data_IF_806375880007
#
_entry.id   IF_806375880007
#
_cell.length_a   1.000
_cell.length_b   1.000
_cell.length_c   1.000
_cell.angle_alpha   90.00
_cell.angle_beta   90.00
_cell.angle_gamma   90.00
#
_symmetry.space_group_name_H-M   'P 1'
#
loop_
_entity.id
_entity.type
_entity.pdbx_description
1 polymer ?
#
# COMPACT_ATOMS: atom_id res chain seq x y z
N UNK A 1 4.13 18.56 10.72
CA UNK A 1 4.87 17.38 10.57
C UNK A 1 5.57 17.16 8.93
N UNK A 2 6.61 17.53 8.72
CA UNK A 2 7.37 17.30 7.21
C UNK A 2 6.99 15.99 6.60
N UNK A 3 6.72 15.91 5.16
CA UNK A 3 6.08 15.16 4.82
C UNK A 3 6.92 13.81 4.67
N UNK A 4 8.36 13.84 5.16
CA UNK A 4 9.55 12.56 5.38
C UNK A 4 9.43 12.33 6.19
N UNK A 5 9.28 13.15 7.51
CA UNK A 5 8.58 12.25 8.82
C UNK A 5 7.38 11.73 8.78
N UNK A 6 6.55 11.99 7.70
CA UNK A 6 4.85 11.34 7.60
C UNK A 6 5.59 10.18 7.11
N UNK A 7 6.25 9.91 5.89
CA UNK A 7 6.89 9.07 4.91
C UNK A 7 7.52 7.98 5.92
N UNK A 8 8.73 8.15 6.94
CA UNK A 8 9.27 7.01 7.83
C UNK A 8 8.42 7.15 8.70
N UNK A 9 6.98 6.98 9.48
CA UNK A 9 6.21 7.18 10.40
C UNK A 9 5.46 6.24 9.85
N UNK A 10 4.51 6.36 8.41
CA UNK A 10 4.22 5.13 7.68
C UNK A 10 4.50 3.93 7.58
N UNK A 11 6.00 3.96 6.61
CA UNK A 11 6.67 2.86 6.21
C UNK A 11 6.48 2.05 7.87
N UNK A 12 6.91 2.67 9.10
CA UNK A 12 7.10 1.81 10.51
C UNK A 12 5.64 1.42 10.87
N UNK A 13 4.88 1.89 10.59
CA UNK A 13 3.71 1.10 10.63
C UNK A 13 3.39 -0.23 11.19
N UNK A 14 3.17 -0.56 11.92
CA UNK A 14 2.93 -2.42 11.69
C UNK A 14 2.08 -2.57 10.99
N UNK A 15 1.75 -3.93 9.69
CA UNK A 15 0.39 -4.05 9.48
C UNK A 15 0.47 -5.59 9.24
N UNK A 16 -0.63 -6.21 9.51
CA UNK A 16 -1.41 -7.87 9.17
C UNK A 16 -1.45 -7.94 7.62
N UNK A 17 -0.85 -8.63 7.48
CA UNK A 17 -1.56 -9.86 5.64
C UNK A 17 -2.25 -10.66 6.07
N UNK A 18 -3.38 -10.79 5.39
CA UNK A 18 -3.97 -12.46 5.35
C UNK A 18 -4.64 -12.42 3.92
N UNK A 19 -4.14 -13.88 4.04
CA UNK A 19 -4.65 -14.37 2.56
C UNK A 19 -5.96 -15.05 2.73
N UNK A 20 -6.23 -14.75 1.18
CA UNK A 20 -7.57 -15.77 0.94
C UNK A 20 -7.27 -16.92 0.45
N UNK A 21 -6.05 -17.84 0.12
CA UNK A 21 -5.93 -18.86 -0.28
C UNK A 21 -6.17 -20.16 0.47
N UNK A 22 -6.16 -19.89 1.85
CA UNK A 22 -6.07 -21.50 2.85
C UNK A 22 -7.12 -20.50 3.70
N UNK A 23 -8.91 -21.20 4.16
CA UNK A 23 -9.55 -21.25 5.22
C UNK A 23 -9.02 -21.91 5.93
N UNK A 24 -8.31 -23.28 6.28
CA UNK A 24 -7.88 -23.94 6.34
C UNK A 24 -6.27 -23.47 7.06
N UNK A 25 -5.52 -23.43 6.45
CA UNK A 25 -4.04 -22.82 6.35
C UNK A 25 -3.39 -20.95 6.83
N UNK A 26 -3.89 -20.45 7.15
CA UNK A 26 -3.52 -19.51 8.09
C UNK A 26 -2.35 -19.25 7.80
N UNK A 27 -1.98 -18.40 6.56
CA UNK A 27 -1.21 -17.35 6.38
C UNK A 27 -1.57 -16.22 6.69
N UNK A 28 -0.57 -15.91 8.19
CA UNK A 28 -0.91 -14.20 8.61
C UNK A 28 0.40 -13.74 8.89
N UNK A 29 0.69 -12.74 8.43
CA UNK A 29 2.08 -12.42 8.55
C UNK A 29 2.31 -10.64 9.06
N UNK A 30 2.92 -10.31 10.23
CA UNK A 30 3.13 -9.01 10.77
C UNK A 30 4.13 -8.46 10.37
N UNK A 31 4.56 -7.60 9.53
CA UNK A 31 5.45 -6.57 8.96
C UNK A 31 5.33 -5.63 9.04
N UNK A 32 5.97 -4.73 8.58
CA UNK A 32 5.77 -3.22 8.22
C UNK A 32 5.37 -2.97 7.17
N UNK A 33 4.77 -1.49 6.98
CA UNK A 33 4.03 -1.32 5.73
C UNK A 33 5.37 -1.35 4.68
N UNK A 34 6.79 -0.62 4.87
CA UNK A 34 7.52 -0.55 3.98
C UNK A 34 7.88 -1.97 3.39
N UNK A 35 8.14 -2.89 4.06
CA UNK A 35 8.10 -4.29 3.61
C UNK A 35 7.09 -4.49 2.92
N UNK A 36 5.70 -4.48 3.45
CA UNK A 36 4.56 -4.76 2.59
C UNK A 36 4.44 -4.36 1.03
N UNK A 37 4.60 -3.09 1.37
CA UNK A 37 4.87 -2.29 -0.43
C UNK A 37 5.61 -3.36 -1.19
N UNK A 38 7.22 -3.08 -0.64
CA UNK A 38 8.55 -3.94 -1.43
C UNK A 38 8.06 -5.31 -1.77
N UNK A 39 7.11 -6.26 -1.42
CA UNK A 39 7.11 -7.30 -1.62
C UNK A 39 5.67 -7.79 -2.30
N UNK A 40 5.06 -6.61 -2.86
CA UNK A 40 3.71 -6.82 -3.87
C UNK A 40 4.26 -7.23 -4.97
N UNK A 41 3.15 -7.76 -5.93
CA UNK A 41 3.20 -7.94 -7.13
C UNK A 41 3.76 -6.44 -7.88
N UNK A 42 3.33 -5.24 -7.26
CA UNK A 42 3.81 -3.72 -7.87
C UNK A 42 4.74 -3.38 -7.22
N UNK A 43 5.25 -3.93 -6.61
CA UNK A 43 6.76 -3.78 -5.94
C UNK A 43 6.88 -1.96 -5.85
N UNK A 44 5.46 -1.41 -4.56
CA UNK A 44 5.81 -0.38 -4.70
C UNK A 44 6.64 0.54 -3.35
N UNK A 45 6.37 1.84 -3.39
CA UNK A 45 6.88 2.71 -1.77
C UNK A 45 6.34 4.32 -1.94
N UNK A 46 6.66 4.31 -0.66
CA UNK A 46 6.40 5.96 -0.26
C UNK A 46 6.80 6.78 -1.21
N UNK A 47 6.70 7.92 -1.19
CA UNK A 47 7.17 9.07 -1.74
C UNK A 47 6.65 10.53 -1.87
N UNK A 48 7.39 11.25 -1.67
CA UNK A 48 6.95 12.83 -1.40
C UNK A 48 6.91 13.20 -3.00
N UNK A 49 5.83 14.30 -2.68
CA UNK A 49 5.71 14.94 -4.12
C UNK A 49 6.99 15.81 -4.83
N UNK A 50 7.70 16.62 -3.78
CA UNK A 50 8.60 16.82 -3.91
C UNK A 50 10.08 16.33 -3.98
N UNK A 51 9.78 14.77 -4.41
CA UNK A 51 11.15 13.90 -4.94
C UNK A 51 10.52 13.67 -6.29
N UNK A 52 9.18 13.67 -6.69
CA UNK A 52 8.31 13.12 -7.86
C UNK A 52 9.01 14.17 -8.78
N UNK A 53 8.64 15.97 -8.19
CA UNK A 53 8.95 17.25 -8.91
C UNK A 53 10.78 17.16 -9.27
N UNK A 54 11.79 16.64 -8.48
CA UNK A 54 13.04 16.55 -8.75
C UNK A 54 13.43 15.26 -9.84
N UNK A 55 12.76 14.58 -10.24
CA UNK A 55 13.05 13.49 -10.79
C UNK A 55 12.86 14.08 -12.39
N UNK A 56 13.44 12.97 -13.46
CA UNK A 56 12.75 13.38 -15.00
C UNK A 56 11.37 13.15 -14.95
N UNK A 57 10.75 13.97 -15.78
CA UNK A 57 9.44 13.53 -16.06
C UNK A 57 9.23 12.10 -17.04
N UNK A 58 8.26 11.44 -16.18
CA UNK A 58 7.84 9.57 -17.34
C UNK A 58 6.83 10.20 -17.91
N UNK A 59 6.29 8.34 -18.48
CA UNK A 59 5.39 8.86 -19.10
C UNK A 59 4.14 8.34 -17.79
N UNK A 60 4.31 7.70 -16.97
CA UNK A 60 3.61 7.43 -15.90
C UNK A 60 3.28 8.69 -14.91
N UNK A 61 4.62 9.76 -14.49
CA UNK A 61 4.01 10.62 -14.19
C UNK A 61 3.40 12.02 -14.76
N UNK A 62 3.22 11.95 -16.00
CA UNK A 62 2.86 12.35 -17.00
C UNK A 62 0.87 11.83 -17.18
N UNK A 63 0.69 11.26 -17.15
CA UNK A 63 -0.56 10.22 -17.04
C UNK A 63 -1.23 10.53 -15.87
N UNK A 64 -0.57 10.43 -14.59
CA UNK A 64 -1.20 10.84 -13.56
C UNK A 64 -1.18 12.21 -13.61
N UNK A 65 -0.92 13.52 -13.57
CA UNK A 65 -0.78 14.71 -13.67
C UNK A 65 -2.18 14.97 -14.64
N UNK A 66 -1.78 14.19 -16.01
CA UNK A 66 -3.14 14.34 -16.41
C UNK A 66 -4.36 14.33 -16.36
N UNK A 67 -4.38 12.80 -15.73
CA UNK A 67 -5.55 12.34 -15.20
C UNK A 67 -6.27 13.27 -14.09
N UNK A 68 -5.38 13.25 -12.96
CA UNK A 68 -5.65 14.79 -12.03
C UNK A 68 -6.04 16.33 -12.32
N UNK A 69 -5.65 16.41 -13.73
CA UNK A 69 -5.99 18.08 -14.16
C UNK A 69 -4.64 18.78 -13.35
N UNK A 70 -3.71 18.32 -12.87
CA UNK A 70 -2.31 18.43 -12.14
C UNK A 70 -1.10 19.17 -13.00
N UNK A 71 -0.54 20.15 -12.86
CA UNK A 71 1.01 20.32 -13.55
C UNK A 71 2.15 19.97 -13.10
N UNK A 72 2.16 19.93 -11.31
CA UNK A 72 2.76 19.04 -10.68
C UNK A 72 2.62 18.41 -9.29
N UNK A 73 3.47 17.29 -8.94
CA UNK A 73 2.68 16.81 -7.94
C UNK A 73 2.79 18.09 -6.76
N UNK A 74 1.94 17.70 -5.57
CA UNK A 74 1.97 18.55 -4.39
C UNK A 74 2.81 18.26 -3.37
N UNK A 75 3.46 19.29 -3.36
CA UNK A 75 5.41 18.96 -1.87
C UNK A 75 4.49 18.62 -0.81
N UNK A 76 4.25 19.10 -0.31
CA UNK A 76 3.58 18.42 1.03
C UNK A 76 2.67 16.92 0.91
N UNK A 77 2.40 16.41 -0.03
CA UNK A 77 1.54 14.99 0.09
C UNK A 77 2.53 13.99 -0.51
N UNK A 78 2.09 12.53 0.19
CA UNK A 78 2.75 11.25 0.11
C UNK A 78 2.20 10.97 -1.33
N UNK A 79 2.52 10.19 -1.75
CA UNK A 79 2.41 9.18 -2.79
C UNK A 79 3.03 7.86 -2.80
N UNK A 80 1.87 6.77 -3.08
CA UNK A 80 2.67 5.90 -3.61
C UNK A 80 3.07 5.40 -5.00
N UNK A 81 4.12 5.22 -5.48
CA UNK A 81 4.91 4.79 -6.60
C UNK A 81 4.88 3.03 -6.55
N UNK A 82 4.17 2.59 -7.63
CA UNK A 82 4.16 1.58 -8.11
C UNK A 82 5.09 0.99 -9.34
N UNK A 83 5.38 0.35 -10.18
CA UNK A 83 5.49 -0.45 -11.01
C UNK A 83 5.02 0.01 -12.41
N UNK A 84 3.47 0.41 -12.01
CA UNK A 84 2.19 0.48 -12.80
C UNK A 84 1.93 2.13 -12.95
N UNK A 85 1.58 2.18 -11.79
CA UNK A 85 0.83 3.64 -11.37
C UNK A 85 1.55 4.42 -10.24
N UNK A 86 0.73 5.76 -9.89
CA UNK A 86 1.56 6.69 -8.95
C UNK A 86 -0.02 6.85 -8.65
N UNK A 87 -0.11 7.08 -7.03
CA UNK A 87 -1.28 7.64 -6.77
C UNK A 87 -0.97 8.43 -5.61
N UNK A 88 -1.65 9.17 -5.01
CA UNK A 88 -2.01 10.32 -3.92
C UNK A 88 -2.41 9.28 -2.61
N UNK A 89 -2.03 9.66 -1.47
CA UNK A 89 -2.08 9.17 -0.73
C UNK A 89 -2.60 10.28 0.19
N UNK A 90 -2.13 11.12 0.52
CA UNK A 90 -2.73 12.53 1.49
C UNK A 90 -1.08 13.14 2.12
N UNK A 91 -1.84 13.43 2.61
CA UNK A 91 -0.93 14.87 3.19
C UNK A 91 -0.53 14.88 4.87
N UNK A 92 -1.46 14.11 5.70
CA UNK A 92 -0.97 14.21 6.96
C UNK A 92 -1.50 12.82 7.45
N UNK A 93 -1.32 11.58 8.95
CA UNK A 93 -1.53 10.54 9.25
C UNK A 93 -2.59 9.99 8.52
N UNK A 94 -3.69 10.34 9.53
CA UNK A 94 -5.00 10.20 8.94
C UNK A 94 -5.58 9.69 7.42
N UNK A 95 -5.15 10.55 6.76
CA UNK A 95 -5.90 10.59 5.65
C UNK A 95 -4.75 9.56 4.93
N UNK A 96 -3.43 9.66 4.91
CA UNK A 96 -2.80 8.21 4.52
C UNK A 96 -3.03 7.12 5.00
N UNK A 97 -3.22 6.90 6.45
CA UNK A 97 -3.90 5.64 6.83
C UNK A 97 -5.27 5.03 6.40
N UNK A 98 -5.83 6.24 6.09
CA UNK A 98 -7.42 5.47 5.27
C UNK A 98 -7.48 5.26 3.75
N UNK A 99 -6.35 6.29 3.45
CA UNK A 99 -6.05 5.83 1.82
C UNK A 99 -5.98 4.32 1.93
N UNK A 100 -4.54 3.96 2.85
CA UNK A 100 -4.02 2.85 2.63
C UNK A 100 -4.42 1.85 3.02
N UNK A 101 -5.51 1.97 3.90
CA UNK A 101 -6.62 1.01 4.30
C UNK A 101 -7.97 0.63 3.63
N UNK A 102 -7.81 1.38 2.57
CA UNK A 102 -9.46 1.69 1.75
C UNK A 102 -9.04 1.41 0.18
N UNK A 103 -7.67 1.80 -0.67
CA UNK A 103 -7.36 2.44 -1.60
C UNK A 103 -6.68 0.85 -2.23
N UNK A 104 -6.38 1.06 -3.50
CA UNK A 104 -5.25 -0.08 -4.16
C UNK A 104 -4.38 -0.71 -3.18
N UNK A 105 -3.67 0.00 -2.25
CA UNK A 105 -2.71 -0.67 -0.80
C UNK A 105 -3.94 -1.83 -0.11
N UNK A 106 -4.64 -1.63 -0.02
CA UNK A 106 -5.33 -2.29 0.90
C UNK A 106 -5.39 -3.70 0.06
N UNK A 107 -5.49 -4.12 -1.43
CA UNK A 107 -5.45 -5.00 -1.86
C UNK A 107 -4.33 -5.66 -2.71
N UNK A 108 -3.33 -4.92 -2.56
CA UNK A 108 -2.03 -5.47 -3.27
C UNK A 108 -1.89 -7.11 -3.50
N UNK A 109 -1.76 -7.68 -4.34
CA UNK A 109 -1.42 -8.82 -4.92
C UNK A 109 0.30 -9.55 -4.31
N UNK A 110 0.26 -10.44 -4.00
CA UNK A 110 1.39 -10.82 -3.95
C UNK A 110 2.37 -11.76 -5.13
N UNK A 111 3.35 -11.68 -5.53
CA UNK A 111 4.14 -12.43 -5.86
C UNK A 111 4.61 -12.95 -4.79
N UNK A 112 4.14 -14.34 -4.87
CA UNK A 112 5.08 -15.71 -4.31
C UNK A 112 5.03 -16.58 -5.45
N UNK A 113 5.69 -16.34 -5.88
CA UNK A 113 6.73 -17.33 -6.84
C UNK A 113 6.18 -18.71 -6.69
N UNK A 114 5.39 -19.30 -7.62
CA UNK A 114 4.63 -20.75 -7.78
C UNK A 114 3.57 -20.86 -7.28
N UNK A 115 2.31 -20.15 -7.11
CA UNK A 115 1.30 -20.90 -7.50
C UNK A 115 0.32 -20.27 -8.26
N UNK A 116 -0.45 -21.05 -8.75
CA UNK A 116 -0.70 -20.96 -10.75
C UNK A 116 -2.45 -20.06 -10.05
N UNK A 117 -3.00 -19.49 -8.43
CA UNK A 117 -4.33 -19.04 -8.79
C UNK A 117 -3.72 -17.67 -8.00
N UNK A 118 -4.66 -16.37 -7.96
CA UNK A 118 -4.76 -15.39 -7.95
C UNK A 118 -4.68 -15.30 -6.25
N UNK A 119 -3.16 -15.41 -5.55
CA UNK A 119 -3.56 -14.92 -4.11
C UNK A 119 -3.89 -13.49 -3.92
N UNK A 120 -5.39 -12.83 -3.17
CA UNK A 120 -5.61 -12.21 -2.59
C UNK A 120 -5.07 -11.81 -1.17
N UNK A 121 -4.41 -10.76 -1.09
CA UNK A 121 -4.10 -10.14 0.64
C UNK A 121 -4.43 -9.09 0.84
N UNK A 122 -5.43 -9.09 1.69
CA UNK A 122 -5.61 -8.05 3.02
C UNK A 122 -4.61 -7.81 3.57
N UNK A 123 -4.46 -5.93 3.43
CA UNK A 123 -3.91 -5.32 4.38
C UNK A 123 -4.55 -4.95 5.36
N UNK A 124 -3.96 -5.17 6.45
CA UNK A 124 -4.27 -4.55 8.19
C UNK A 124 -3.78 -3.16 8.71
N UNK A 125 -4.21 -2.50 9.05
CA UNK A 125 -2.98 -1.47 9.99
C UNK A 125 -3.40 -1.80 10.81
N UNK A 126 -1.97 -2.48 11.63
CA UNK A 126 -2.00 -3.10 13.34
C UNK A 126 -1.63 -4.20 13.43
N UNK A 127 -1.03 -5.29 14.51
CA UNK A 127 -0.84 -6.03 14.93
C UNK A 127 -2.19 -7.07 15.04
N UNK A 128 -2.80 -8.10 13.97
CA UNK A 128 -3.73 -8.99 14.06
C UNK A 128 -2.98 -10.50 14.18
N UNK A 129 -2.12 -10.94 14.91
CA UNK A 129 -1.97 -12.75 14.52
C UNK A 129 -2.79 -13.46 14.43
N UNK A 130 -4.30 -13.28 14.52
CA UNK A 130 -5.25 -13.95 15.11
C UNK A 130 -6.18 -13.92 13.76
N UNK A 131 -5.89 -12.51 12.56
CA UNK A 131 -7.34 -12.20 11.80
C UNK A 131 -6.79 -13.48 11.06
N UNK A 132 -7.84 -13.36 10.04
CA UNK A 132 -8.25 -14.62 8.76
C UNK A 132 -9.02 -14.22 7.84
N UNK A 133 -9.51 -14.36 6.91
CA UNK A 133 -10.70 -13.97 6.13
C UNK A 133 -11.75 -15.32 6.29
N UNK A 134 -12.86 -15.14 6.32
CA UNK A 134 -14.04 -15.56 6.04
C UNK A 134 -15.18 -16.59 4.94
N UNK A 135 -15.54 -17.25 4.98
CA UNK A 135 -16.11 -17.94 3.99
C UNK A 135 -16.68 -16.75 2.98
N UNK A 136 -17.18 -15.23 3.65
CA UNK A 136 -17.81 -14.43 3.05
C UNK A 136 -16.63 -13.25 2.57
N UNK A 137 -15.13 -13.37 2.33
CA UNK A 137 -14.42 -13.22 2.09
C UNK A 137 -14.57 -11.42 3.09
N UNK A 138 -14.36 -11.86 4.37
CA UNK A 138 -14.31 -10.88 5.22
C UNK A 138 -13.52 -10.70 6.19
N UNK A 139 -12.52 -9.98 6.38
CA UNK A 139 -11.82 -10.16 7.75
C UNK A 139 -12.66 -10.13 8.94
N UNK A 140 -12.11 -11.46 9.55
CA UNK A 140 -12.38 -11.51 10.81
C UNK A 140 -11.15 -11.42 11.86
N UNK A 141 -11.06 -10.47 13.10
CA UNK A 141 -10.02 -10.07 14.31
C UNK A 141 -10.93 -11.04 15.00
N UNK A 142 -9.66 -11.73 15.25
CA UNK A 142 -10.54 -12.77 16.55
C UNK A 142 -9.24 -12.21 17.94
N UNK A 143 -9.68 -11.92 19.51
CA UNK A 143 -9.54 -11.69 20.15
C UNK A 143 -8.20 -13.09 20.82
#
# INVERSE_FOLDING_TARGET
MNVEKLIETLNNQTVTLVSNMEFENKLVEVTTLEKRLATTCEEGCLISGKELNSRPMDSMMETFLADNGMAIFDNDAVYCESIEEIYEVGKNLKDCISELSRGYISQLGCQLTGLEEEEYWETLFGSYPNARINEDYEVVIND
#
